data_IF_218999327425
#
_entry.id   IF_218999327425
#
_cell.length_a   1.000
_cell.length_b   1.000
_cell.length_c   1.000
_cell.angle_alpha   90.00
_cell.angle_beta   90.00
_cell.angle_gamma   90.00
#
_symmetry.space_group_name_H-M   'P 1'
#
loop_
_entity.id
_entity.type
_entity.pdbx_description
1 polymer ?
#
# COMPACT_ATOMS: atom_id res chain seq x y z
N UNK A 1 -2.42 -4.05 10.46
CA UNK A 1 -4.18 -4.84 10.14
C UNK A 1 -3.96 -4.63 9.06
N UNK A 2 -5.24 -5.23 8.46
CA UNK A 2 -5.82 -5.88 6.91
C UNK A 2 -6.49 -4.90 6.29
N UNK A 3 -6.34 -3.38 6.47
CA UNK A 3 -7.71 -3.01 5.47
C UNK A 3 -7.92 -3.20 3.97
N UNK A 4 -7.04 -3.59 4.02
CA UNK A 4 -7.15 -4.17 2.18
C UNK A 4 -7.72 -5.49 1.80
N UNK A 5 -8.24 -7.11 2.97
CA UNK A 5 -8.61 -7.88 2.53
C UNK A 5 -10.14 -7.71 2.64
N UNK A 6 -10.59 -6.88 3.42
CA UNK A 6 -12.02 -6.56 3.66
C UNK A 6 -12.70 -5.87 2.45
N UNK A 7 -12.16 -5.57 1.23
CA UNK A 7 -12.79 -5.10 -0.19
C UNK A 7 -12.97 -6.01 -0.65
N UNK A 8 -12.07 -8.12 -0.42
CA UNK A 8 -12.78 -8.75 -1.48
C UNK A 8 -14.10 -9.35 -0.96
N UNK A 9 -14.50 -8.96 0.21
CA UNK A 9 -15.51 -9.65 0.66
C UNK A 9 -16.54 -8.76 1.35
N UNK A 10 -16.86 -7.75 0.82
CA UNK A 10 -17.54 -6.91 0.98
C UNK A 10 -18.05 -6.39 2.41
N UNK A 11 -17.28 -6.88 3.39
CA UNK A 11 -16.63 -6.68 5.11
C UNK A 11 -16.98 -7.95 5.85
N UNK A 12 -17.69 -9.06 4.80
CA UNK A 12 -17.46 -9.99 5.49
C UNK A 12 -16.38 -11.03 5.57
N UNK A 13 -16.33 -11.10 7.08
CA UNK A 13 -15.19 -12.11 7.82
C UNK A 13 -15.49 -13.80 7.73
N UNK A 14 -14.76 -14.42 6.96
CA UNK A 14 -14.90 -15.74 7.16
C UNK A 14 -14.25 -16.75 8.75
N UNK A 15 -14.88 -17.34 9.37
CA UNK A 15 -14.46 -17.48 10.65
C UNK A 15 -14.68 -19.60 10.72
N UNK A 16 -13.43 -20.12 10.71
CA UNK A 16 -13.93 -21.63 10.31
C UNK A 16 -14.77 -22.08 11.52
N UNK A 17 -15.58 -22.92 11.24
CA UNK A 17 -16.72 -23.98 12.87
C UNK A 17 -15.57 -24.55 13.81
N UNK A 18 -14.62 -24.80 12.99
CA UNK A 18 -13.37 -25.10 14.60
C UNK A 18 -12.94 -24.23 15.35
N UNK A 19 -12.51 -22.97 14.60
CA UNK A 19 -11.95 -22.01 15.34
C UNK A 19 -14.03 -21.26 16.50
N UNK A 20 -14.61 -21.41 15.63
CA UNK A 20 -15.75 -20.69 16.50
C UNK A 20 -16.06 -22.13 18.09
N UNK A 21 -15.90 -23.15 17.66
CA UNK A 21 -16.30 -24.60 18.33
C UNK A 21 -15.05 -24.25 19.61
N UNK A 22 -13.69 -24.21 19.44
CA UNK A 22 -12.91 -23.88 20.02
C UNK A 22 -12.89 -23.01 21.02
N UNK A 23 -13.01 -21.19 20.39
CA UNK A 23 -12.46 -20.15 20.86
C UNK A 23 -13.54 -20.12 21.33
N UNK A 24 -15.19 -19.88 21.09
CA UNK A 24 -16.53 -19.36 21.69
C UNK A 24 -16.68 -20.40 22.69
N UNK A 25 -16.59 -21.83 22.69
CA UNK A 25 -16.73 -22.39 24.00
C UNK A 25 -18.21 -22.48 24.61
N UNK A 26 -19.24 -21.78 23.98
CA UNK A 26 -20.62 -20.84 24.74
C UNK A 26 -20.45 -19.61 25.14
N UNK A 27 -19.41 -19.05 25.17
CA UNK A 27 -18.90 -18.28 25.72
C UNK A 27 -19.48 -16.63 24.85
N UNK A 28 -19.78 -17.48 23.35
CA UNK A 28 -19.76 -15.94 22.36
C UNK A 28 -21.51 -16.57 22.22
N UNK A 29 -22.71 -15.59 22.46
CA UNK A 29 -23.93 -16.22 21.90
C UNK A 29 -24.21 -15.02 20.64
N UNK A 30 -23.40 -15.47 19.45
CA UNK A 30 -23.56 -14.55 17.98
C UNK A 30 -24.78 -14.93 17.66
N UNK A 31 -25.34 -15.73 17.87
CA UNK A 31 -27.23 -15.40 17.42
C UNK A 31 -27.91 -14.55 18.42
N UNK A 32 -27.23 -14.30 19.34
CA UNK A 32 -27.78 -13.48 20.14
C UNK A 32 -27.65 -11.79 19.76
N UNK A 33 -26.35 -11.68 19.09
CA UNK A 33 -25.49 -10.20 18.46
C UNK A 33 -26.43 -10.64 17.56
N UNK A 34 -26.66 -11.36 16.28
CA UNK A 34 -27.46 -11.53 15.37
C UNK A 34 -28.59 -11.33 15.30
N UNK A 35 -29.26 -11.98 16.54
CA UNK A 35 -31.18 -11.41 16.90
C UNK A 35 -31.35 -9.29 16.90
N UNK A 36 -30.04 -9.21 18.02
CA UNK A 36 -30.04 -7.77 18.16
C UNK A 36 -29.39 -6.82 17.24
N UNK A 37 -29.15 -7.43 16.14
CA UNK A 37 -28.64 -6.67 14.37
C UNK A 37 -27.51 -6.03 14.95
N UNK A 38 -26.95 -6.68 15.53
CA UNK A 38 -25.50 -6.55 15.72
C UNK A 38 -24.24 -7.08 15.19
N UNK A 39 -24.57 -8.04 14.20
CA UNK A 39 -23.95 -8.66 13.44
C UNK A 39 -24.92 -9.18 12.25
N UNK A 40 -24.40 -9.42 11.16
CA UNK A 40 -25.53 -10.42 10.34
C UNK A 40 -24.15 -11.87 9.94
N UNK A 41 -24.81 -13.11 9.80
CA UNK A 41 -23.90 -14.24 9.56
C UNK A 41 -24.54 -14.64 8.30
N UNK A 42 -23.77 -15.02 7.72
CA UNK A 42 -23.74 -16.44 6.39
C UNK A 42 -23.47 -17.92 7.29
N UNK A 43 -24.29 -18.36 6.96
CA UNK A 43 -24.40 -20.13 7.17
C UNK A 43 -23.10 -20.58 6.79
N UNK A 44 -23.09 -21.49 7.69
CA UNK A 44 -21.90 -22.60 7.13
C UNK A 44 -22.54 -23.41 5.94
N UNK A 45 -21.87 -23.66 4.57
CA UNK A 45 -22.17 -24.58 3.64
C UNK A 45 -20.92 -25.47 3.55
N UNK A 46 -21.90 -26.82 4.25
CA UNK A 46 -20.62 -28.05 3.74
C UNK A 46 -19.80 -28.52 2.96
N UNK A 47 -21.03 -28.38 1.67
CA UNK A 47 -20.81 -28.73 0.38
C UNK A 47 -20.36 -27.97 -0.56
N UNK A 48 -20.50 -26.92 -0.47
CA UNK A 48 -19.16 -25.61 -0.92
C UNK A 48 -17.89 -25.43 -0.86
N UNK A 49 -17.67 -26.14 0.79
CA UNK A 49 -16.55 -25.78 1.82
C UNK A 49 -16.36 -24.44 2.01
N UNK A 50 -17.70 -23.39 2.62
CA UNK A 50 -17.82 -21.93 2.99
C UNK A 50 -18.34 -22.39 4.24
N UNK A 51 -17.02 -21.21 4.90
CA UNK A 51 -17.21 -21.32 6.15
C UNK A 51 -18.30 -20.61 6.30
N UNK A 52 -18.59 -19.99 7.79
CA UNK A 52 -19.36 -19.22 8.39
C UNK A 52 -18.94 -17.69 8.37
N UNK A 53 -19.80 -16.92 7.67
CA UNK A 53 -19.44 -15.54 7.02
C UNK A 53 -19.88 -14.65 8.31
N UNK A 54 -19.25 -13.33 9.26
CA UNK A 54 -19.66 -12.26 9.63
C UNK A 54 -19.52 -11.53 8.94
N UNK A 55 -20.55 -10.30 9.34
CA UNK A 55 -20.46 -8.98 9.05
C UNK A 55 -21.06 -7.99 10.12
N UNK A 56 -20.33 -6.34 10.40
CA UNK A 56 -20.84 -5.85 11.69
C UNK A 56 -21.90 -5.30 10.22
N UNK A 57 -23.60 -5.13 10.48
CA UNK A 57 -24.43 -4.13 9.37
C UNK A 57 -23.42 -2.57 9.39
N UNK A 58 -23.93 -2.24 7.97
CA UNK A 58 -23.44 -1.16 7.58
C UNK A 58 -23.70 0.30 8.14
N UNK A 59 -25.12 -0.19 8.44
CA UNK A 59 -25.78 0.68 9.44
C UNK A 59 -25.61 1.32 10.87
N UNK A 60 -24.54 0.01 11.36
CA UNK A 60 -23.94 0.43 12.93
C UNK A 60 -22.56 0.81 12.59
N UNK A 61 -22.14 0.65 11.56
CA UNK A 61 -20.38 0.97 10.91
C UNK A 61 -21.08 2.58 11.13
N UNK A 62 -22.21 2.98 10.22
CA UNK A 62 -21.99 4.56 9.92
C UNK A 62 -22.47 5.08 10.97
N UNK A 63 -23.53 4.67 12.08
CA UNK A 63 -23.89 4.76 13.45
C UNK A 63 -22.31 5.30 14.40
N UNK A 64 -22.16 4.27 14.41
CA UNK A 64 -20.42 4.55 15.31
C UNK A 64 -19.59 5.56 14.48
N UNK A 65 -19.28 5.32 13.23
CA UNK A 65 -18.64 6.86 12.66
C UNK A 65 -19.33 7.93 12.73
N UNK A 66 -20.73 7.93 12.73
CA UNK A 66 -21.08 9.54 13.01
C UNK A 66 -20.86 10.11 14.26
N UNK A 67 -20.95 9.19 15.36
CA UNK A 67 -20.21 9.61 16.15
C UNK A 67 -18.99 10.46 16.94
N UNK A 68 -18.09 9.26 16.06
CA UNK A 68 -16.75 10.33 16.34
C UNK A 68 -17.08 12.31 15.46
N UNK A 69 -16.20 12.65 16.17
CA UNK A 69 -15.81 14.18 15.88
C UNK A 69 -15.24 14.42 14.60
N UNK A 70 -15.09 15.07 13.79
CA UNK A 70 -14.29 15.69 12.62
C UNK A 70 -13.39 16.36 12.74
N UNK A 71 -13.58 17.35 14.32
CA UNK A 71 -13.30 18.44 14.93
C UNK A 71 -11.84 17.64 15.15
N UNK A 72 -10.58 18.26 14.59
CA UNK A 72 -9.45 18.07 15.58
C UNK A 72 -9.67 18.44 17.11
N UNK A 73 -9.83 19.45 17.24
CA UNK A 73 -10.14 20.26 18.79
C UNK A 73 -10.52 19.11 19.78
N UNK A 74 -11.99 18.74 19.50
CA UNK A 74 -12.51 17.95 20.07
C UNK A 74 -11.57 16.21 20.48
N UNK A 75 -10.65 15.63 19.71
CA UNK A 75 -9.73 14.85 20.10
C UNK A 75 -8.38 14.86 20.93
N UNK A 76 -8.30 16.47 20.82
CA UNK A 76 -7.09 16.83 21.69
C UNK A 76 -7.17 16.76 22.79
N UNK A 77 -8.88 17.27 23.36
CA UNK A 77 -9.55 17.50 24.41
C UNK A 77 -10.42 16.46 25.00
N UNK A 78 -10.41 15.39 24.52
CA UNK A 78 -11.08 14.48 24.82
C UNK A 78 -9.68 13.26 24.86
N UNK A 79 -9.76 12.30 26.49
CA UNK A 79 -9.13 11.34 26.75
C UNK A 79 -9.29 10.10 25.79
N UNK A 80 -8.07 9.28 25.47
CA UNK A 80 -7.91 8.16 24.61
C UNK A 80 -8.67 7.04 25.80
N UNK A 81 -9.79 6.12 25.46
CA UNK A 81 -9.96 4.87 26.19
C UNK A 81 -10.19 3.95 25.42
N UNK A 82 -10.24 2.69 25.94
CA UNK A 82 -10.24 1.83 25.67
C UNK A 82 -11.72 1.35 25.38
N UNK A 83 -12.23 0.82 24.53
CA UNK A 83 -13.46 0.43 24.34
C UNK A 83 -14.45 -0.40 25.25
N UNK A 84 -13.07 -1.30 25.20
CA UNK A 84 -13.98 -2.79 25.87
C UNK A 84 -13.93 -2.96 27.66
N UNK A 85 -12.64 -2.07 28.12
CA UNK A 85 -12.58 -1.84 29.50
C UNK A 85 -13.11 -0.14 29.96
N UNK A 86 -12.96 0.58 29.19
CA UNK A 86 -14.02 1.59 29.83
C UNK A 86 -12.22 2.35 30.01
N UNK A 87 -11.34 1.85 30.54
CA UNK A 87 -10.15 2.49 31.02
C UNK A 87 -9.44 3.44 30.00
N UNK A 88 -8.86 4.38 30.88
CA UNK A 88 -7.99 5.58 30.30
C UNK A 88 -6.55 5.09 29.56
N UNK A 89 -6.08 4.82 28.49
CA UNK A 89 -5.46 4.34 27.44
C UNK A 89 -4.13 5.57 27.98
N UNK A 90 -2.95 5.05 28.56
CA UNK A 90 -1.59 5.92 29.11
C UNK A 90 -0.81 5.55 27.69
N UNK A 91 -0.95 4.73 26.96
CA UNK A 91 0.21 4.04 25.92
C UNK A 91 -0.47 4.23 25.01
N UNK A 92 0.33 5.25 23.92
CA UNK A 92 -0.39 5.74 22.56
C UNK A 92 1.01 4.22 21.50
N UNK A 93 0.00 4.56 20.41
CA UNK A 93 0.86 3.60 19.62
C UNK A 93 2.07 4.40 19.44
N UNK A 94 3.11 3.34 18.94
CA UNK A 94 4.21 3.25 18.57
C UNK A 94 4.77 2.65 17.46
N UNK A 95 5.79 3.18 16.72
CA UNK A 95 6.59 2.25 15.50
C UNK A 95 6.84 0.95 16.21
N UNK A 96 6.38 0.16 15.38
CA UNK A 96 6.82 -1.17 15.27
C UNK A 96 8.35 -1.70 14.57
N UNK A 97 9.16 -1.56 15.16
CA UNK A 97 10.47 -2.11 15.22
C UNK A 97 11.16 -3.69 15.37
N UNK A 98 9.88 -4.69 15.30
CA UNK A 98 9.66 -6.21 15.05
C UNK A 98 9.16 -6.50 14.01
N UNK A 99 9.76 -7.42 13.51
CA UNK A 99 8.92 -8.30 12.34
C UNK A 99 7.64 -8.82 12.69
N UNK A 100 6.71 -9.44 12.03
CA UNK A 100 5.92 -10.36 12.34
C UNK A 100 5.95 -11.58 13.31
N UNK A 101 7.02 -12.18 13.25
CA UNK A 101 7.45 -12.84 14.48
C UNK A 101 7.97 -12.28 15.96
N UNK A 102 8.44 -11.28 15.43
CA UNK A 102 8.75 -10.71 17.32
C UNK A 102 9.99 -10.38 17.12
N UNK A 103 11.40 -10.59 15.74
CA UNK A 103 12.26 -10.55 15.62
C UNK A 103 12.88 -8.77 15.55
N UNK A 104 13.90 -8.40 16.42
CA UNK A 104 13.77 -6.86 15.25
C UNK A 104 14.06 -7.16 14.19
N UNK A 105 13.33 -5.67 13.69
CA UNK A 105 13.85 -5.16 12.15
C UNK A 105 15.14 -5.34 11.94
N UNK A 106 15.35 -5.18 10.32
CA UNK A 106 17.16 -4.46 9.93
C UNK A 106 17.22 -3.58 10.17
N UNK A 107 18.16 -3.16 10.57
CA UNK A 107 19.23 -1.85 10.75
C UNK A 107 18.20 -0.63 10.07
N UNK A 108 18.84 -0.39 8.88
CA UNK A 108 18.14 0.05 7.68
C UNK A 108 16.60 0.80 8.32
N UNK A 109 15.62 -0.51 8.18
CA UNK A 109 14.43 -0.05 8.54
C UNK A 109 14.46 0.66 9.70
N UNK A 110 14.84 -0.09 10.45
CA UNK A 110 14.36 0.35 11.72
C UNK A 110 15.45 1.76 12.25
N UNK A 111 16.38 2.63 11.77
CA UNK A 111 16.72 3.61 11.39
C UNK A 111 16.05 4.66 11.03
N UNK A 112 15.86 4.47 9.60
CA UNK A 112 14.54 5.27 8.87
C UNK A 112 13.36 5.44 9.83
N UNK A 113 12.35 4.89 10.38
CA UNK A 113 11.70 4.48 11.01
C UNK A 113 11.79 5.28 12.24
N UNK A 114 13.23 5.70 12.59
CA UNK A 114 13.50 6.31 14.15
C UNK A 114 13.66 7.97 13.39
N UNK A 115 14.41 7.98 12.14
CA UNK A 115 14.41 9.46 11.76
C UNK A 115 13.00 10.08 11.70
N UNK A 116 12.26 9.96 10.93
CA UNK A 116 10.77 10.77 11.18
C UNK A 116 10.03 10.78 12.48
N UNK A 117 10.50 12.01 13.14
CA UNK A 117 9.86 11.89 14.36
C UNK A 117 8.99 12.53 14.39
N UNK A 118 8.66 13.47 13.24
CA UNK A 118 7.53 14.78 13.43
C UNK A 118 6.69 14.71 11.81
N UNK A 119 5.14 15.15 11.67
CA UNK A 119 5.05 15.41 10.73
C UNK A 119 3.65 16.69 10.72
N UNK A 120 3.66 17.06 9.90
CA UNK A 120 2.95 18.74 9.91
C UNK A 120 1.69 18.74 9.32
N UNK A 121 0.45 18.75 9.51
CA UNK A 121 -0.81 19.36 9.20
C UNK A 121 -1.65 20.12 9.56
N UNK A 122 -2.51 21.12 8.44
CA UNK A 122 -3.12 21.81 8.51
C UNK A 122 -5.08 21.08 8.47
N UNK A 123 -5.14 21.20 9.95
CA UNK A 123 -6.44 20.76 11.05
C UNK A 123 -7.66 20.81 10.35
N UNK A 124 -7.65 22.41 9.92
CA UNK A 124 -8.92 23.08 9.81
C UNK A 124 -9.10 22.78 8.36
N UNK A 125 -8.13 22.85 7.27
CA UNK A 125 -8.27 22.47 5.64
C UNK A 125 -8.42 20.84 5.75
N UNK A 126 -8.09 19.76 6.13
CA UNK A 126 -8.42 18.59 6.45
C UNK A 126 -10.05 18.37 6.90
N UNK A 127 -10.39 19.24 7.71
CA UNK A 127 -11.77 19.04 8.33
C UNK A 127 -12.81 19.83 7.17
N UNK A 128 -12.51 20.28 6.55
CA UNK A 128 -13.05 21.21 5.52
C UNK A 128 -13.23 20.67 4.37
N UNK A 129 -12.26 19.48 3.77
CA UNK A 129 -12.20 18.53 3.15
C UNK A 129 -13.18 17.19 3.50
N UNK A 130 -12.78 16.38 4.69
CA UNK A 130 -13.71 16.01 5.27
C UNK A 130 -15.63 16.07 5.00
N UNK A 131 -15.74 17.08 5.97
CA UNK A 131 -16.85 17.49 5.64
C UNK A 131 -17.38 17.71 4.09
N UNK A 132 -16.91 18.04 2.99
CA UNK A 132 -17.30 18.25 1.48
C UNK A 132 -17.35 16.92 1.03
N UNK A 133 -16.43 15.88 1.43
CA UNK A 133 -16.66 14.37 1.05
C UNK A 133 -17.80 13.88 1.49
N UNK A 134 -18.35 14.31 2.85
CA UNK A 134 -19.41 13.87 3.54
C UNK A 134 -20.80 14.28 2.50
N UNK A 135 -20.79 15.53 2.68
CA UNK A 135 -21.91 16.26 1.99
C UNK A 135 -22.07 16.11 0.57
N UNK A 136 -20.68 15.54 -0.60
CA UNK A 136 -21.07 14.77 -1.82
C UNK A 136 -21.38 13.53 -1.73
N UNK A 137 -21.48 12.51 -0.87
CA UNK A 137 -21.61 11.37 -0.54
C UNK A 137 -22.92 11.56 -0.22
N UNK A 138 -23.49 12.54 0.63
CA UNK A 138 -25.02 12.59 1.07
C UNK A 138 -25.78 13.04 -0.28
N UNK A 139 -25.28 13.87 -1.46
CA UNK A 139 -26.12 14.13 -2.61
C UNK A 139 -26.93 12.70 -3.49
N UNK A 140 -25.89 12.12 -3.17
CA UNK A 140 -26.28 10.30 -3.48
C UNK A 140 -27.47 9.38 -2.87
N UNK A 141 -28.59 8.37 -4.00
CA UNK A 141 -29.04 7.75 -3.03
C UNK A 141 -28.38 6.96 -1.92
N UNK A 142 -28.93 6.33 -0.76
CA UNK A 142 -27.78 5.39 -0.19
C UNK A 142 -28.14 4.32 -0.80
N UNK A 143 -26.79 3.44 -0.88
CA UNK A 143 -26.61 2.11 -1.40
C UNK A 143 -26.47 2.21 -3.37
N UNK A 144 -26.55 3.17 -3.77
CA UNK A 144 -26.62 3.37 -4.84
C UNK A 144 -24.96 2.97 -5.42
N UNK A 145 -24.30 2.55 -6.42
CA UNK A 145 -23.34 2.35 -6.66
C UNK A 145 -22.38 3.58 -6.72
N UNK A 146 -22.75 4.81 -7.43
CA UNK A 146 -22.44 6.48 -7.03
C UNK A 146 -22.09 6.80 -5.45
N UNK A 147 -23.32 6.46 -4.61
CA UNK A 147 -23.52 6.61 -3.09
C UNK A 147 -21.83 5.17 -2.50
N UNK A 148 -22.03 4.23 -2.96
CA UNK A 148 -21.12 3.69 -2.32
C UNK A 148 -19.30 3.55 -2.94
N UNK A 149 -19.31 4.01 -4.02
CA UNK A 149 -18.22 5.18 -4.38
C UNK A 149 -17.84 6.65 -3.61
N UNK A 150 -18.57 7.56 -3.55
CA UNK A 150 -18.37 8.69 -2.50
C UNK A 150 -17.83 8.13 -1.01
N UNK A 151 -18.56 7.10 -0.85
CA UNK A 151 -18.76 6.68 0.99
C UNK A 151 -17.66 6.10 0.78
N UNK A 152 -16.88 4.96 0.21
CA UNK A 152 -15.51 4.85 0.08
C UNK A 152 -14.24 5.37 0.05
N UNK A 153 -14.48 6.61 -0.94
CA UNK A 153 -13.78 8.01 -0.97
C UNK A 153 -13.71 8.84 0.92
N UNK A 154 -14.85 9.20 1.38
CA UNK A 154 -15.26 9.43 2.70
C UNK A 154 -15.01 8.62 3.23
N UNK A 155 -14.81 7.26 3.79
CA UNK A 155 -14.25 6.40 4.63
C UNK A 155 -12.69 6.04 5.00
N UNK A 156 -12.19 6.20 3.58
CA UNK A 156 -10.85 6.20 3.43
C UNK A 156 -9.91 7.58 3.81
N UNK A 157 -10.25 8.47 3.55
CA UNK A 157 -9.58 9.96 4.23
C UNK A 157 -10.11 9.65 5.34
N UNK A 158 -11.49 9.52 5.90
CA UNK A 158 -11.49 9.61 7.45
C UNK A 158 -10.72 8.88 8.08
N UNK A 159 -10.65 7.46 8.09
CA UNK A 159 -9.78 6.62 8.97
C UNK A 159 -8.10 6.91 8.81
N UNK A 160 -7.87 7.56 7.69
CA UNK A 160 -6.28 7.98 7.48
C UNK A 160 -6.54 9.54 8.61
N UNK A 161 -7.82 9.60 8.74
CA UNK A 161 -7.55 11.73 9.41
C UNK A 161 -7.50 10.90 11.32
N UNK A 162 -8.25 9.96 11.54
CA UNK A 162 -8.62 9.09 12.65
C UNK A 162 -7.29 8.86 13.05
N UNK A 163 -6.48 7.82 12.05
CA UNK A 163 -5.13 7.43 12.48
C UNK A 163 -4.24 8.35 13.16
N UNK A 164 -4.10 10.00 12.32
CA UNK A 164 -3.55 11.17 12.87
C UNK A 164 -3.71 11.39 14.04
N UNK A 165 -5.44 12.05 14.36
CA UNK A 165 -5.82 12.47 15.35
C UNK A 165 -5.71 11.34 16.43
N UNK A 166 -5.42 10.28 17.13
CA UNK A 166 -5.22 9.30 17.78
C UNK A 166 -3.59 8.76 18.27
N UNK A 167 -3.28 10.57 17.64
CA UNK A 167 -1.62 10.04 18.23
C UNK A 167 -1.52 11.00 19.24
N UNK A 168 -0.54 12.01 19.65
CA UNK A 168 -0.03 12.93 20.23
C UNK A 168 -0.49 14.40 19.52
N UNK A 169 -0.86 14.44 19.20
CA UNK A 169 -1.38 16.02 18.75
C UNK A 169 -0.48 17.15 19.59
N UNK A 170 0.36 17.73 18.74
CA UNK A 170 0.18 19.30 19.73
C UNK A 170 0.64 20.44 18.46
N UNK A 171 -0.22 21.47 19.13
CA UNK A 171 -0.81 22.55 18.07
C UNK A 171 0.09 23.39 18.12
N UNK A 172 0.57 24.00 16.80
CA UNK A 172 1.84 24.63 16.81
C UNK A 172 1.20 26.57 16.36
N UNK A 173 0.15 26.77 16.03
CA UNK A 173 -0.36 27.85 15.77
C UNK A 173 -2.38 27.48 15.83
N UNK A 174 -2.80 26.31 16.38
CA UNK A 174 -4.06 25.96 16.47
C UNK A 174 -4.82 25.78 15.05
N UNK A 175 -4.20 26.14 13.79
CA UNK A 175 -4.10 25.75 12.43
C UNK A 175 -3.55 24.19 12.21
N UNK A 176 -2.11 24.70 12.29
CA UNK A 176 -1.17 23.41 12.30
C UNK A 176 -1.22 23.02 13.19
N UNK A 177 -1.59 21.65 13.24
CA UNK A 177 -0.73 20.80 14.21
C UNK A 177 0.38 19.75 14.15
N UNK A 178 1.09 19.12 14.93
CA UNK A 178 1.69 18.34 14.44
C UNK A 178 1.70 17.01 15.29
N UNK A 179 2.03 15.90 14.73
CA UNK A 179 2.05 14.37 15.21
C UNK A 179 3.06 13.36 15.00
N UNK A 180 3.58 12.00 15.84
CA UNK A 180 4.61 11.62 15.44
C UNK A 180 3.66 10.21 14.90
N UNK A 181 4.42 10.37 13.59
CA UNK A 181 3.74 8.87 12.93
C UNK A 181 4.30 7.95 13.06
N UNK A 182 3.53 6.83 13.41
CA UNK A 182 4.03 5.37 13.96
C UNK A 182 3.85 4.46 12.54
N UNK A 183 5.31 3.50 12.00
CA UNK A 183 5.28 2.92 10.96
C UNK A 183 5.50 1.10 11.24
N UNK A 184 5.14 0.67 10.34
CA UNK A 184 5.32 -0.83 10.73
C UNK A 184 5.91 -1.15 8.76
N UNK A 185 6.82 -2.22 9.16
CA UNK A 185 7.41 -2.68 8.15
C UNK A 185 6.63 -3.81 7.41
N UNK A 186 6.33 -3.50 6.11
CA UNK A 186 6.36 -4.86 5.31
C UNK A 186 7.33 -5.80 4.86
N UNK A 187 7.10 -6.86 3.58
CA UNK A 187 7.76 -8.04 3.78
C UNK A 187 8.89 -7.70 2.97
N UNK A 188 8.72 -6.74 2.15
CA UNK A 188 9.49 -6.02 1.28
C UNK A 188 10.38 -5.40 1.78
N UNK A 189 9.93 -4.85 2.97
CA UNK A 189 10.99 -3.43 3.63
C UNK A 189 10.65 -2.25 3.58
N UNK A 190 9.39 -2.06 2.86
CA UNK A 190 8.74 -1.10 2.74
C UNK A 190 7.90 -0.80 4.10
N UNK A 191 7.95 0.73 4.26
CA UNK A 191 7.23 0.85 5.60
C UNK A 191 6.25 1.49 5.47
N UNK A 192 4.98 0.85 6.47
CA UNK A 192 3.50 1.82 6.46
C UNK A 192 3.14 2.14 7.59
N UNK A 193 2.68 3.30 7.07
CA UNK A 193 2.06 4.56 8.62
C UNK A 193 0.67 3.42 9.22
N UNK A 194 1.18 3.33 10.58
CA UNK A 194 0.10 2.42 11.29
C UNK A 194 -1.50 3.25 10.63
N UNK A 195 -2.35 2.42 10.57
CA UNK A 195 -3.93 3.34 10.74
C UNK A 195 -3.86 3.79 8.90
N UNK A 196 -2.71 3.98 8.28
CA UNK A 196 -3.17 4.56 6.91
C UNK A 196 -2.00 5.96 7.26
N UNK A 197 -2.93 6.63 7.73
CA UNK A 197 -2.33 8.20 7.77
C UNK A 197 -1.86 9.26 6.68
N UNK A 198 -1.43 9.94 6.46
CA UNK A 198 -0.67 10.54 5.35
C UNK A 198 -0.34 10.13 4.00
N UNK A 199 0.00 8.64 4.60
CA UNK A 199 0.54 7.77 3.59
C UNK A 199 -0.60 7.39 2.33
N UNK A 200 -1.46 7.21 3.25
CA UNK A 200 -2.90 6.28 2.49
C UNK A 200 -4.32 7.18 2.42
N UNK A 201 -4.20 8.20 2.94
CA UNK A 201 -5.32 9.20 2.06
C UNK A 201 -4.93 9.53 0.82
N UNK A 202 -6.18 9.77 -0.21
CA UNK A 202 -6.05 10.19 -0.87
C UNK A 202 -5.41 11.58 -1.66
N UNK A 203 -4.91 12.02 -2.49
CA UNK A 203 -4.04 13.31 -3.10
C UNK A 203 -4.84 14.73 -2.80
N UNK A 204 -6.37 14.28 -2.68
CA UNK A 204 -6.87 15.79 -2.21
C UNK A 204 -6.80 16.08 -0.33
N UNK A 205 -6.56 15.30 -0.46
CA UNK A 205 -6.38 15.30 1.36
C UNK A 205 -5.04 15.62 1.68
N UNK A 206 -4.19 14.61 1.66
CA UNK A 206 -2.46 15.34 1.42
C UNK A 206 -1.94 16.73 1.12
N UNK A 207 -2.88 17.12 0.26
CA UNK A 207 -3.14 18.64 0.08
C UNK A 207 -3.85 19.38 0.74
N UNK A 208 -5.05 19.22 1.42
CA UNK A 208 -5.57 20.19 2.27
C UNK A 208 -4.56 19.69 3.58
N UNK A 209 -4.04 18.22 3.56
CA UNK A 209 -2.92 18.64 4.93
C UNK A 209 -1.46 19.40 4.69
N UNK A 210 -1.07 19.58 3.93
CA UNK A 210 0.54 20.40 3.43
C UNK A 210 -0.41 21.60 3.40
N UNK A 211 -1.37 22.16 2.81
CA UNK A 211 -1.63 23.49 2.25
C UNK A 211 -1.28 24.74 3.82
N UNK A 212 -0.47 25.45 3.33
CA UNK A 212 -0.52 26.78 3.72
C UNK A 212 1.25 26.57 4.70
N UNK A 213 1.63 25.03 4.66
CA UNK A 213 3.00 25.10 5.69
C UNK A 213 4.06 24.98 4.17
N UNK A 214 4.65 26.55 5.38
CA UNK A 214 5.82 26.75 4.35
C UNK A 214 6.50 25.47 3.93
N UNK A 215 7.69 25.44 2.79
CA UNK A 215 9.13 24.96 2.71
C UNK A 215 8.70 23.10 2.25
N UNK A 216 7.48 22.73 2.59
CA UNK A 216 6.96 21.16 2.33
C UNK A 216 7.33 21.21 1.23
N UNK A 217 8.10 20.02 0.78
CA UNK A 217 8.17 19.51 -0.58
C UNK A 217 7.57 18.04 -0.67
N UNK A 218 7.47 17.56 -1.90
CA UNK A 218 6.76 16.15 -2.20
C UNK A 218 7.73 15.62 -3.12
N UNK A 219 8.34 14.71 -2.99
CA UNK A 219 9.49 13.82 -4.05
C UNK A 219 8.66 12.59 -3.82
N UNK A 220 8.80 12.17 -5.56
CA UNK A 220 8.61 10.22 -6.00
C UNK A 220 9.72 10.18 -6.41
N UNK A 221 10.10 8.93 -6.33
CA UNK A 221 11.06 8.03 -7.21
C UNK A 221 10.31 7.94 -8.81
N UNK A 222 11.11 8.61 -9.87
CA UNK A 222 10.76 8.37 -11.58
C UNK A 222 11.30 7.08 -11.59
N UNK A 223 9.81 6.34 -12.52
CA UNK A 223 10.00 5.35 -13.16
C UNK A 223 10.61 4.05 -12.56
N UNK A 224 10.50 4.23 -10.30
CA UNK A 224 11.48 3.23 -9.80
C UNK A 224 11.64 1.85 -10.05
N UNK A 225 10.49 1.41 -10.28
CA UNK A 225 10.13 -0.11 -10.53
C UNK A 225 10.48 -0.83 -11.86
N UNK A 226 10.54 0.11 -12.88
CA UNK A 226 10.62 0.12 -14.13
C UNK A 226 13.01 0.22 -13.92
N UNK A 227 13.07 1.24 -13.80
CA UNK A 227 14.47 1.53 -13.75
C UNK A 227 15.34 0.34 -12.57
N UNK A 228 14.66 -0.03 -11.79
CA UNK A 228 15.06 -1.46 -10.68
C UNK A 228 15.37 -2.76 -11.87
N UNK A 229 14.14 -2.92 -12.69
CA UNK A 229 14.14 -3.95 -13.76
C UNK A 229 15.00 -3.92 -14.75
N UNK A 230 15.24 -2.93 -15.19
CA UNK A 230 16.35 -2.75 -16.10
C UNK A 230 17.88 -2.58 -15.83
N UNK A 231 17.92 -2.58 -14.58
CA UNK A 231 19.36 -3.12 -13.77
C UNK A 231 19.48 -4.78 -13.36
N UNK A 232 17.83 -5.29 -13.09
CA UNK A 232 17.86 -6.65 -13.42
C UNK A 232 17.51 -7.04 -14.46
N UNK A 233 17.64 -6.54 -15.75
CA UNK A 233 17.94 -7.63 -16.78
C UNK A 233 19.59 -7.45 -17.42
N UNK A 234 19.96 -5.75 -16.86
CA UNK A 234 21.59 -5.86 -16.94
C UNK A 234 22.21 -7.27 -16.37
N UNK A 235 22.14 -7.41 -15.00
CA UNK A 235 22.43 -8.29 -14.18
C UNK A 235 22.04 -9.72 -14.68
N UNK A 236 20.80 -9.88 -15.32
CA UNK A 236 20.99 -11.13 -16.32
C UNK A 236 20.95 -11.49 -17.38
N UNK A 237 21.92 -10.65 -17.83
CA UNK A 237 22.26 -10.55 -19.29
C UNK A 237 21.41 -10.37 -20.40
N UNK A 238 20.35 -9.70 -20.15
CA UNK A 238 18.92 -9.51 -20.73
C UNK A 238 18.76 -8.12 -21.23
N UNK A 239 18.40 -7.96 -22.77
CA UNK A 239 17.82 -6.95 -23.40
C UNK A 239 16.79 -5.94 -22.97
N UNK A 240 17.87 -4.76 -22.62
CA UNK A 240 16.91 -3.60 -22.07
C UNK A 240 16.40 -2.37 -23.01
N UNK A 241 16.63 -2.82 -24.04
CA UNK A 241 16.49 -1.53 -24.93
C UNK A 241 14.56 -1.09 -25.00
N UNK A 242 13.77 -2.05 -24.98
CA UNK A 242 12.44 -1.64 -24.93
C UNK A 242 12.08 -1.30 -23.50
N UNK A 243 12.35 -1.25 -22.49
CA UNK A 243 12.46 -0.70 -21.37
C UNK A 243 12.97 0.98 -20.83
N UNK A 244 14.27 0.54 -21.44
CA UNK A 244 15.17 2.03 -21.80
C UNK A 244 14.05 2.88 -22.62
N UNK A 245 13.91 2.99 -23.95
CA UNK A 245 12.95 3.06 -24.30
C UNK A 245 11.87 3.91 -23.93
N UNK A 246 10.96 2.94 -23.36
CA UNK A 246 9.40 3.26 -22.52
C UNK A 246 9.90 4.46 -21.16
N UNK A 247 10.63 4.38 -20.77
CA UNK A 247 11.23 4.89 -19.73
C UNK A 247 11.95 6.51 -20.08
N UNK A 248 12.33 6.39 -20.70
CA UNK A 248 13.26 7.80 -21.64
C UNK A 248 12.40 8.60 -21.97
N UNK A 249 11.18 8.42 -22.67
CA UNK A 249 9.90 9.01 -23.17
C UNK A 249 8.99 9.42 -22.32
N UNK A 250 8.93 10.38 -22.16
CA UNK A 250 8.11 11.06 -20.63
C UNK A 250 6.24 10.84 -21.47
N UNK A 251 6.48 11.02 -22.64
CA UNK A 251 4.56 10.48 -23.27
C UNK A 251 4.61 8.95 -23.50
N UNK A 252 5.31 8.02 -23.75
CA UNK A 252 5.43 6.69 -23.58
C UNK A 252 4.41 6.03 -23.41
N UNK A 253 4.27 6.01 -21.68
CA UNK A 253 2.77 5.82 -20.91
C UNK A 253 1.45 6.16 -21.83
N UNK A 254 1.20 7.48 -22.34
CA UNK A 254 0.59 7.84 -23.24
C UNK A 254 0.36 6.79 -24.22
N UNK A 255 1.13 6.83 -25.48
CA UNK A 255 1.48 6.01 -26.38
C UNK A 255 0.82 4.77 -26.23
N UNK A 256 1.29 4.17 -25.30
CA UNK A 256 1.16 2.59 -24.78
C UNK A 256 -0.70 2.48 -24.83
N UNK A 257 -1.05 3.05 -23.91
CA UNK A 257 -2.07 3.02 -23.53
C UNK A 257 -3.32 2.81 -24.58
N UNK A 258 -2.64 4.09 -25.09
CA UNK A 258 -3.45 4.08 -26.78
C UNK A 258 -3.41 3.66 -27.43
N UNK A 259 -2.21 2.47 -28.00
CA UNK A 259 -2.03 1.54 -28.98
C UNK A 259 -2.86 -0.02 -27.98
N UNK A 260 -3.35 0.67 -27.23
CA UNK A 260 -3.90 -0.70 -26.29
C UNK A 260 -5.64 -0.64 -25.91
N UNK A 261 -5.89 0.49 -26.51
CA UNK A 261 -7.04 0.97 -26.22
C UNK A 261 -7.76 1.18 -24.50
N UNK A 262 -7.02 1.52 -24.00
CA UNK A 262 -6.99 1.36 -22.60
C UNK A 262 -6.71 3.04 -22.07
N UNK A 263 -6.89 3.64 -20.57
CA UNK A 263 -6.60 4.25 -19.93
C UNK A 263 -5.10 4.93 -19.45
N UNK A 264 -4.20 5.48 -19.38
CA UNK A 264 -2.94 5.48 -19.02
C UNK A 264 -2.87 4.81 -17.63
N UNK A 265 -3.78 4.99 -16.63
CA UNK A 265 -3.86 4.15 -15.36
C UNK A 265 -4.06 3.07 -15.29
N UNK A 266 -5.02 2.42 -16.65
CA UNK A 266 -5.25 0.56 -16.63
C UNK A 266 -4.06 0.09 -17.45
N UNK A 267 -3.34 0.84 -18.29
CA UNK A 267 -2.18 0.75 -18.55
C UNK A 267 -0.68 0.42 -17.74
N UNK A 268 -1.15 1.48 -16.87
CA UNK A 268 -0.12 1.10 -15.47
C UNK A 268 -0.19 0.06 -14.88
N UNK A 269 -1.36 -0.18 -14.58
CA UNK A 269 -1.39 -1.02 -13.74
C UNK A 269 -1.48 -2.53 -14.32
N UNK A 270 -1.72 -3.04 -15.36
CA UNK A 270 -1.51 -4.08 -16.04
C UNK A 270 0.57 -4.50 -16.43
N UNK A 271 0.89 -3.48 -16.73
CA UNK A 271 2.17 -3.11 -16.79
C UNK A 271 3.19 -3.73 -15.72
N UNK A 272 3.47 -3.44 -14.24
CA UNK A 272 2.98 -3.32 -12.89
C UNK A 272 3.16 -4.54 -12.76
N UNK A 273 1.39 -5.11 -12.85
CA UNK A 273 1.06 -6.28 -12.44
C UNK A 273 1.51 -7.14 -13.51
N UNK A 274 2.03 -7.26 -14.79
CA UNK A 274 2.58 -7.90 -15.21
C UNK A 274 4.36 -8.19 -14.83
N UNK A 275 5.16 -7.06 -14.67
CA UNK A 275 6.08 -6.89 -14.04
C UNK A 275 6.14 -7.78 -12.76
N UNK A 276 5.79 -7.77 -11.70
CA UNK A 276 5.47 -8.67 -10.41
C UNK A 276 4.89 -10.11 -10.72
N UNK A 277 5.31 -10.43 -12.23
CA UNK A 277 4.69 -11.77 -12.39
C UNK A 277 3.10 -12.22 -12.63
N UNK A 278 2.01 -11.05 -12.51
CA UNK A 278 1.21 -11.66 -13.04
C UNK A 278 0.77 -11.89 -14.54
N UNK A 279 0.08 -12.94 -14.30
CA UNK A 279 -0.36 -14.42 -16.19
C UNK A 279 -0.99 -13.11 -16.47
N UNK A 280 0.07 -13.09 -17.90
CA UNK A 280 -0.64 -12.06 -19.20
C UNK A 280 -0.26 -13.34 -20.36
N UNK A 281 -1.20 -13.39 -20.84
CA UNK A 281 -0.52 -14.64 -22.03
C UNK A 281 -2.80 -15.28 -22.70
N UNK A 282 -2.40 -16.37 -23.35
CA UNK A 282 -3.45 -16.66 -24.57
C UNK A 282 -4.16 -17.43 -23.23
N UNK A 283 -5.31 -17.76 -23.57
CA UNK A 283 -6.63 -18.93 -23.17
C UNK A 283 -6.15 -18.85 -21.49
N UNK A 284 -5.98 -17.53 -20.78
CA UNK A 284 -6.79 -17.43 -19.44
C UNK A 284 -6.82 -16.14 -18.61
N UNK A 285 -7.75 -15.93 -18.92
CA UNK A 285 -8.76 -14.90 -18.37
C UNK A 285 -9.02 -14.50 -16.80
N UNK A 286 -8.15 -14.69 -16.09
CA UNK A 286 -7.73 -14.70 -14.47
C UNK A 286 -7.08 -13.75 -14.14
N UNK A 287 -6.67 -13.18 -12.77
CA UNK A 287 -5.92 -12.47 -12.33
C UNK A 287 -5.94 -10.88 -12.22
N UNK A 288 -4.82 -10.27 -12.03
CA UNK A 288 -4.83 -8.68 -11.61
C UNK A 288 -5.16 -8.37 -13.02
N UNK A 289 -4.33 -8.32 -13.62
CA UNK A 289 -4.37 -7.79 -15.05
C UNK A 289 -6.11 -8.03 -16.05
N UNK A 290 -6.26 -9.32 -15.92
CA UNK A 290 -8.06 -9.13 -16.36
C UNK A 290 -8.83 -8.22 -15.59
N UNK A 291 -8.60 -8.38 -14.26
CA UNK A 291 -9.40 -7.60 -13.53
C UNK A 291 -9.08 -5.66 -13.41
N UNK A 292 -8.33 -5.14 -13.69
CA UNK A 292 -8.31 -3.82 -14.34
C UNK A 292 -8.69 -3.90 -15.17
N UNK A 293 -8.83 -4.48 -16.79
CA UNK A 293 -9.01 -4.74 -18.07
C UNK A 293 -10.83 -4.86 -17.68
N UNK A 294 -11.34 -5.90 -17.11
CA UNK A 294 -13.06 -5.49 -16.37
C UNK A 294 -13.27 -4.34 -15.72
N UNK A 295 -12.66 -4.03 -15.21
CA UNK A 295 -12.81 -2.79 -14.57
C UNK A 295 -13.04 -1.62 -15.82
N UNK A 296 -12.19 -1.53 -16.69
CA UNK A 296 -11.59 -0.66 -17.34
C UNK A 296 -12.99 -1.00 -18.92
N UNK A 297 -13.56 -1.95 -18.47
CA UNK A 297 -14.54 -2.24 -19.28
C UNK A 297 -15.80 -2.27 -19.25
N UNK A 298 -15.96 -1.79 -18.01
CA UNK A 298 -17.12 -1.72 -17.11
C UNK A 298 -17.70 -2.47 -17.00
N UNK A 299 -17.19 -3.82 -16.27
CA UNK A 299 -17.60 -5.11 -16.28
C UNK A 299 -17.91 -5.69 -17.83
N UNK A 300 -17.83 -5.50 -18.88
CA UNK A 300 -18.17 -6.36 -19.99
C UNK A 300 -17.46 -6.96 -20.14
N UNK A 301 -17.03 -8.48 -20.24
CA UNK A 301 -16.40 -9.66 -20.25
C UNK A 301 -16.08 -9.74 -21.95
N UNK A 302 -16.89 -9.48 -23.17
CA UNK A 302 -16.18 -9.68 -24.26
C UNK A 302 -14.97 -8.51 -24.85
N UNK A 303 -15.39 -7.50 -24.30
CA UNK A 303 -14.44 -6.23 -24.31
C UNK A 303 -13.13 -6.55 -23.62
N UNK A 304 -13.03 -6.84 -22.23
CA UNK A 304 -12.20 -6.96 -21.24
C UNK A 304 -10.94 -7.98 -22.26
N UNK A 305 -12.01 -9.42 -22.66
CA UNK A 305 -11.17 -10.01 -23.27
C UNK A 305 -10.34 -9.53 -25.00
N UNK A 306 -10.97 -8.86 -25.57
CA UNK A 306 -10.78 -8.16 -26.54
C UNK A 306 -9.31 -6.85 -26.22
N UNK A 307 -9.57 -6.01 -25.23
CA UNK A 307 -8.94 -5.92 -24.84
C UNK A 307 -7.60 -6.65 -23.85
N UNK A 308 -7.63 -7.65 -23.39
CA UNK A 308 -6.49 -8.32 -22.85
C UNK A 308 -5.51 -8.59 -24.01
N UNK A 309 -6.21 -9.12 -24.77
CA UNK A 309 -5.33 -9.66 -26.46
C UNK A 309 -4.49 -8.68 -26.86
N UNK A 310 -5.24 -6.94 -27.39
CA UNK A 310 -4.65 -5.88 -27.65
C UNK A 310 -3.49 -5.39 -26.70
N UNK A 311 -3.81 -5.51 -25.48
CA UNK A 311 -2.64 -5.62 -24.52
C UNK A 311 -1.15 -6.71 -24.30
N UNK A 312 -1.40 -8.08 -24.69
CA UNK A 312 -1.02 -8.87 -25.01
C UNK A 312 0.49 -8.49 -25.95
N UNK A 313 -0.50 -8.56 -27.20
CA UNK A 313 0.23 -7.99 -28.93
C UNK A 313 0.81 -6.71 -28.40
N UNK A 314 0.80 -5.31 -27.94
CA UNK A 314 1.76 -4.60 -27.17
C UNK A 314 2.90 -4.60 -26.75
N UNK A 315 2.66 -5.13 -25.44
CA UNK A 315 3.50 -5.81 -24.30
C UNK A 315 4.23 -6.75 -24.56
N UNK A 316 3.92 -7.16 -25.83
CA UNK A 316 4.76 -9.00 -26.33
C UNK A 316 6.30 -8.69 -26.16
N UNK A 317 7.00 -7.21 -27.25
CA UNK A 317 8.02 -7.40 -27.16
C UNK A 317 9.00 -7.31 -25.41
N UNK A 318 8.52 -6.95 -24.62
CA UNK A 318 9.12 -6.66 -23.19
C UNK A 318 8.62 -7.93 -22.75
N UNK A 319 7.36 -8.56 -22.27
CA UNK A 319 7.25 -9.59 -22.39
C UNK A 319 7.78 -11.02 -22.43
N UNK A 320 8.58 -11.30 -24.24
CA UNK A 320 9.67 -11.94 -24.18
C UNK A 320 10.81 -11.77 -22.93
N UNK A 321 11.52 -11.08 -22.62
CA UNK A 321 12.58 -10.74 -21.97
C UNK A 321 12.30 -10.60 -20.94
N UNK A 322 10.93 -10.08 -20.34
CA UNK A 322 10.36 -10.77 -18.71
C UNK A 322 10.15 -12.13 -18.69
N UNK A 323 9.59 -12.65 -18.97
CA UNK A 323 9.66 -14.54 -19.03
C UNK A 323 11.26 -14.84 -18.84
N UNK A 324 11.78 -14.77 -19.51
CA UNK A 324 13.22 -15.08 -18.97
C UNK A 324 14.08 -14.43 -17.98
N UNK A 325 13.94 -13.25 -17.76
CA UNK A 325 14.35 -12.94 -16.24
C UNK A 325 13.29 -13.20 -14.87
N UNK A 326 11.82 -13.95 -15.10
CA UNK A 326 11.64 -14.36 -13.91
C UNK A 326 11.69 -16.34 -14.36
N UNK A 327 12.44 -16.58 -15.15
CA UNK A 327 12.86 -17.91 -15.41
C UNK A 327 14.17 -17.98 -14.64
N UNK A 328 15.00 -17.01 -15.15
CA UNK A 328 16.71 -16.72 -14.73
C UNK A 328 16.02 -16.10 -12.79
N UNK A 329 15.31 -15.36 -12.14
CA UNK A 329 15.04 -15.62 -11.02
C UNK A 329 14.67 -16.77 -10.47
N UNK A 330 13.87 -18.22 -10.56
CA UNK A 330 13.85 -18.91 -9.82
C UNK A 330 15.02 -19.79 -10.23
N UNK A 331 15.86 -20.34 -11.12
CA UNK A 331 16.53 -21.03 -11.64
C UNK A 331 17.98 -20.57 -11.38
N UNK A 332 18.30 -19.36 -11.59
CA UNK A 332 19.75 -19.03 -11.45
C UNK A 332 19.92 -17.79 -9.98
N UNK A 333 18.90 -17.06 -10.21
CA UNK A 333 19.12 -16.40 -8.84
C UNK A 333 18.99 -16.74 -7.53
N UNK A 334 17.88 -17.76 -7.07
CA UNK A 334 18.19 -18.14 -6.24
C UNK A 334 18.55 -18.97 -5.83
N UNK A 335 19.31 -19.93 -7.04
CA UNK A 335 20.31 -20.59 -6.50
C UNK A 335 21.65 -19.58 -5.85
N UNK A 336 22.18 -18.65 -6.56
CA UNK A 336 23.32 -17.87 -6.11
C UNK A 336 23.05 -17.23 -5.21
N UNK A 337 21.71 -16.52 -4.43
CA UNK A 337 21.32 -15.35 -3.30
C UNK A 337 20.83 -16.54 -2.04
N UNK A 338 20.62 -17.55 -2.44
CA UNK A 338 20.24 -18.27 -1.43
C UNK A 338 20.90 -18.74 -0.30
N UNK A 339 20.37 -18.70 1.09
CA UNK A 339 20.63 -19.44 2.13
C UNK A 339 19.59 -20.58 2.83
N UNK A 340 20.79 -21.60 3.77
CA UNK A 340 19.85 -22.17 3.99
C UNK A 340 20.04 -22.50 5.79
N UNK A 341 18.49 -21.79 6.50
CA UNK A 341 18.23 -22.24 7.73
C UNK A 341 17.48 -23.02 8.51
N UNK A 342 17.91 -24.02 9.64
CA UNK A 342 16.74 -24.78 9.98
C UNK A 342 15.92 -25.23 8.45
N UNK A 343 16.66 -25.85 7.75
CA UNK A 343 16.05 -26.44 6.61
C UNK A 343 15.02 -25.73 5.61
N UNK A 344 15.14 -24.62 5.93
CA UNK A 344 14.27 -23.88 5.40
C UNK A 344 15.12 -22.89 4.35
N UNK A 345 15.22 -22.81 3.62
CA UNK A 345 15.70 -21.64 2.54
C UNK A 345 15.02 -20.26 2.19
N UNK A 346 16.13 -19.38 2.23
CA UNK A 346 15.30 -18.22 2.46
C UNK A 346 16.39 -17.23 1.31
N UNK A 347 16.40 -16.04 1.02
CA UNK A 347 17.08 -15.10 0.30
C UNK A 347 16.61 -13.37 1.09
N UNK A 348 17.85 -12.88 0.94
CA UNK A 348 17.72 -11.29 1.96
C UNK A 348 17.88 -10.13 0.40
N UNK A 349 16.97 -9.44 0.74
CA UNK A 349 16.68 -8.00 -0.04
C UNK A 349 18.31 -6.77 0.09
N UNK A 350 17.55 -5.53 -0.55
CA UNK A 350 18.77 -4.68 -0.45
C UNK A 350 18.11 -3.75 1.26
N UNK A 351 16.98 -4.06 1.59
CA UNK A 351 16.76 -3.52 2.85
C UNK A 351 17.09 -4.80 3.82
N UNK A 352 17.45 -5.19 3.56
CA UNK A 352 18.09 -7.12 4.66
C UNK A 352 16.40 -7.48 5.13
N UNK A 353 15.81 -7.28 4.53
CA UNK A 353 14.55 -8.24 4.98
C UNK A 353 14.85 -9.93 4.01
N UNK A 354 14.17 -10.75 4.88
CA UNK A 354 13.84 -11.94 4.45
C UNK A 354 13.57 -12.33 3.90
N UNK A 355 13.38 -13.19 2.89
CA UNK A 355 12.17 -14.26 2.43
C UNK A 355 12.17 -15.50 2.56
N UNK A 356 11.22 -16.18 2.83
CA UNK A 356 11.42 -17.92 3.03
C UNK A 356 10.95 -18.23 2.08
N UNK A 357 11.52 -18.70 0.80
CA UNK A 357 11.62 -19.27 -0.11
C UNK A 357 10.57 -20.92 0.07
N UNK A 358 10.95 -21.20 1.40
CA UNK A 358 10.12 -22.74 1.28
C UNK A 358 8.62 -22.48 1.76
N UNK A 359 8.60 -21.48 2.46
CA UNK A 359 7.22 -21.05 3.11
C UNK A 359 6.38 -20.53 1.78
N UNK A 360 6.57 -20.57 0.71
CA UNK A 360 5.45 -20.07 -0.93
C UNK A 360 5.44 -21.14 -1.30
N UNK A 361 6.35 -22.59 -1.24
CA UNK A 361 5.79 -23.72 -1.56
C UNK A 361 6.19 -23.82 -3.54
N UNK A 362 5.61 -24.80 -3.84
CA UNK A 362 5.95 -25.46 -4.93
C UNK A 362 5.23 -24.61 -6.50
N UNK A 363 4.47 -23.50 -6.08
CA UNK A 363 3.82 -22.64 -6.99
C UNK A 363 4.80 -21.62 -7.60
N UNK A 364 5.42 -22.24 -9.07
CA UNK A 364 6.30 -21.51 -9.60
C UNK A 364 5.80 -19.58 -9.71
N UNK A 365 4.70 -20.04 -10.13
CA UNK A 365 4.02 -18.44 -10.06
C UNK A 365 3.85 -17.53 -9.06
N UNK A 366 3.27 -18.47 -7.55
CA UNK A 366 3.28 -17.68 -6.65
C UNK A 366 5.05 -17.43 -6.23
N UNK A 367 5.93 -18.32 -6.58
CA UNK A 367 7.05 -17.88 -6.40
C UNK A 367 7.99 -16.60 -7.14
N UNK A 368 7.81 -16.72 -8.46
CA UNK A 368 8.36 -15.70 -9.27
C UNK A 368 7.73 -13.95 -9.11
N UNK A 369 5.98 -14.45 -8.96
CA UNK A 369 5.57 -12.90 -8.28
C UNK A 369 6.12 -12.75 -6.74
N UNK A 370 6.29 -13.57 -5.34
CA UNK A 370 7.45 -13.01 -4.20
C UNK A 370 8.65 -12.20 -4.46
N UNK A 371 9.05 -13.06 -5.42
CA UNK A 371 10.81 -12.73 -5.74
C UNK A 371 11.02 -11.36 -6.28
N UNK A 372 10.25 -11.33 -7.61
CA UNK A 372 9.99 -9.83 -8.22
C UNK A 372 9.41 -8.85 -7.51
N UNK A 373 8.60 -9.14 -6.77
CA UNK A 373 8.24 -7.73 -6.07
C UNK A 373 9.48 -7.87 -4.64
N UNK A 374 10.16 -8.45 -4.25
CA UNK A 374 10.62 -8.56 -3.15
C UNK A 374 11.71 -7.79 -3.31
N UNK A 375 12.34 -8.33 -4.40
CA UNK A 375 13.76 -7.66 -5.02
C UNK A 375 13.03 -5.94 -5.58
N UNK A 376 12.07 -5.69 -6.18
CA UNK A 376 12.29 -4.88 -7.26
C UNK A 376 11.85 -3.39 -5.62
N UNK A 377 10.52 -3.68 -5.05
CA UNK A 377 10.05 -3.09 -3.43
C UNK A 377 11.31 -2.97 -2.68
N UNK A 378 12.37 -4.19 -2.57
CA UNK A 378 13.30 -3.58 -1.71
C UNK A 378 14.22 -3.18 -2.17
N UNK A 379 14.92 -3.14 -3.15
CA UNK A 379 15.71 -1.80 -3.93
C UNK A 379 15.14 -0.88 -3.74
N UNK A 380 13.96 -0.57 -3.53
CA UNK A 380 13.14 1.32 -3.94
C UNK A 380 12.79 0.92 -2.09
N UNK A 381 12.82 0.63 -1.56
CA UNK A 381 12.39 1.25 -0.06
C UNK A 381 14.04 0.98 0.54
N UNK A 382 15.16 0.36 -0.08
CA UNK A 382 16.38 0.74 0.19
C UNK A 382 16.43 2.08 0.22
N UNK A 383 16.81 2.66 -1.06
CA UNK A 383 16.96 4.24 -1.43
C UNK A 383 15.92 4.63 -0.87
N UNK A 384 14.77 4.80 -0.36
CA UNK A 384 14.39 5.65 0.35
C UNK A 384 14.43 5.81 1.74
N UNK A 385 15.29 4.54 2.39
CA UNK A 385 15.49 4.52 3.66
C UNK A 385 16.76 5.22 3.53
N UNK A 386 18.08 4.93 2.78
CA UNK A 386 18.90 5.56 3.39
C UNK A 386 18.90 7.24 2.69
N UNK A 387 18.09 7.62 1.79
CA UNK A 387 17.73 8.90 1.67
C UNK A 387 17.30 9.70 2.76
N UNK A 388 16.25 8.95 3.46
CA UNK A 388 15.74 9.61 5.02
C UNK A 388 16.72 9.53 5.89
N UNK A 389 17.70 8.75 5.93
CA UNK A 389 18.72 8.78 6.84
C UNK A 389 19.66 9.73 6.56
N UNK A 390 20.16 10.06 5.39
CA UNK A 390 20.93 11.61 4.97
C UNK A 390 19.86 12.36 5.16
N UNK A 391 18.84 12.87 5.89
CA UNK A 391 18.26 14.27 6.13
C UNK A 391 18.93 15.18 7.32
N UNK A 392 19.66 14.69 8.38
CA UNK A 392 19.99 15.22 9.85
C UNK A 392 21.50 15.88 8.69
N UNK A 393 22.36 15.36 7.75
CA UNK A 393 23.14 15.36 7.41
C UNK A 393 23.56 16.62 6.25
N UNK A 394 22.30 16.38 5.89
CA UNK A 394 21.98 17.58 4.23
C UNK A 394 21.33 18.69 4.49
N UNK A 395 20.48 18.76 5.85
CA UNK A 395 19.75 19.98 6.35
C UNK A 395 18.52 19.88 5.58
N UNK A 396 17.62 18.69 5.04
CA UNK A 396 16.40 18.29 5.13
C UNK A 396 15.99 17.98 6.22
N UNK A 397 14.10 17.67 6.27
CA UNK A 397 14.04 16.76 7.48
C UNK A 397 12.60 16.23 6.61
N UNK A 398 13.05 15.14 6.85
CA UNK A 398 11.47 13.87 6.45
C UNK A 398 10.12 14.24 7.36
N UNK A 399 8.93 14.48 6.47
CA UNK A 399 8.25 14.44 7.31
C UNK A 399 7.09 13.26 7.34
N UNK A 400 7.42 12.43 5.71
CA UNK A 400 6.50 11.14 5.77
C UNK A 400 7.08 10.61 4.66
N UNK A 401 7.04 8.69 5.00
CA UNK A 401 7.65 8.38 3.85
C UNK A 401 6.20 7.56 3.07
N UNK A 402 6.78 7.82 1.73
CA UNK A 402 5.36 7.65 1.19
C UNK A 402 5.58 6.32 -0.13
N UNK A 403 6.56 5.34 0.44
CA UNK A 403 6.78 4.31 0.05
C UNK A 403 8.01 4.38 -1.86
N UNK A 404 7.43 4.68 -2.13
CA UNK A 404 8.24 5.42 -3.64
C UNK A 404 8.53 6.69 -3.95
N UNK A 405 8.58 7.42 -2.50
CA UNK A 405 8.51 8.69 -2.41
C UNK A 405 8.89 9.69 -0.68
N UNK A 406 9.16 10.90 -0.57
CA UNK A 406 9.38 11.44 0.60
C UNK A 406 8.80 12.77 0.80
N UNK A 407 8.05 13.29 1.82
CA UNK A 407 7.51 14.20 2.08
C UNK A 407 8.48 14.80 3.02
N UNK A 408 8.93 16.55 2.63
CA UNK A 408 10.41 16.99 3.32
C UNK A 408 9.63 18.33 3.54
N UNK A 409 10.34 19.15 4.94
CA UNK A 409 10.85 20.34 4.41
C UNK A 409 12.36 20.75 4.04
N UNK A 410 12.18 21.40 3.50
CA UNK A 410 13.48 21.39 2.58
C UNK A 410 13.47 21.02 1.60
N UNK A 411 14.64 21.31 0.64
CA UNK A 411 15.08 20.41 -0.73
C UNK A 411 15.46 19.22 -0.66
N UNK A 412 16.14 18.43 -1.16
CA UNK A 412 16.78 17.22 -1.12
C UNK A 412 17.99 17.94 -1.94
N UNK A 413 19.21 17.86 -1.90
CA UNK A 413 20.23 18.65 -2.69
C UNK A 413 20.59 17.03 -3.20
N UNK A 414 21.35 16.92 -4.54
CA UNK A 414 21.45 16.40 -5.34
C UNK A 414 22.55 15.09 -4.79
N UNK A 415 23.59 15.57 -4.00
CA UNK A 415 24.26 14.89 -3.35
C UNK A 415 24.11 14.02 -2.44
N UNK A 416 23.21 13.89 -1.53
CA UNK A 416 22.54 13.30 -0.92
C UNK A 416 21.41 11.95 -1.55
N UNK A 417 21.06 12.41 -3.33
CA UNK A 417 20.26 11.33 -3.63
C UNK A 417 21.60 10.62 -4.27
N UNK A 418 22.84 10.91 -4.96
CA UNK A 418 23.79 10.15 -5.50
C UNK A 418 23.88 9.30 -4.07
N UNK A 419 24.13 9.72 -2.53
CA UNK A 419 24.70 8.81 -1.81
C UNK A 419 23.25 7.55 -1.72
N UNK A 420 22.81 7.82 -1.80
CA UNK A 420 21.11 7.36 -1.06
C UNK A 420 21.56 6.27 -2.33
N UNK A 421 21.94 6.49 -3.79
CA UNK A 421 21.74 5.75 -4.84
C UNK A 421 23.46 4.62 -4.99
N UNK A 422 24.03 5.22 -4.68
CA UNK A 422 25.56 4.26 -4.14
C UNK A 422 25.09 3.70 -2.98
N UNK A 423 24.42 3.86 -1.92
CA UNK A 423 24.45 2.84 -0.96
C UNK A 423 22.99 1.48 -1.20
N UNK A 424 22.06 2.07 -1.18
CA UNK A 424 21.56 1.17 -1.49
C UNK A 424 21.68 0.66 -2.98
N UNK A 425 22.66 0.66 -3.77
CA UNK A 425 22.66 0.08 -4.63
C UNK A 425 21.74 -0.20 -6.36
N UNK A 426 20.93 0.91 -5.83
CA UNK A 426 19.71 1.20 -7.39
C UNK A 426 20.51 2.34 -8.05
N UNK A 427 21.07 2.02 -9.39
CA UNK A 427 21.90 3.02 -9.96
C UNK A 427 20.91 3.82 -10.47
N UNK A 428 20.03 3.55 -11.16
CA UNK A 428 18.44 4.38 -12.21
C UNK A 428 18.22 4.87 -11.37
N UNK A 429 18.43 5.82 -9.57
CA UNK A 429 16.91 6.21 -8.62
C UNK A 429 17.49 7.68 -9.40
N UNK A 430 16.46 8.63 -9.60
CA UNK A 430 16.03 9.42 -9.85
C UNK A 430 14.89 10.03 -8.98
N UNK A 431 14.55 11.07 -8.33
CA UNK A 431 14.17 11.87 -7.73
C UNK A 431 13.31 12.81 -8.36
N UNK A 432 11.61 13.07 -8.26
CA UNK A 432 11.10 14.03 -8.75
C UNK A 432 10.60 14.72 -8.17
N UNK A 433 10.14 16.18 -7.63
CA UNK A 433 9.36 16.93 -7.26
C UNK A 433 7.73 16.95 -8.17
N UNK A 434 7.13 16.55 -7.44
CA UNK A 434 5.01 16.77 -8.11
C UNK A 434 4.68 17.13 -6.79
N UNK A 435 3.50 18.25 -7.70
CA UNK A 435 2.72 18.58 -6.75
C UNK A 435 1.95 17.58 -5.87
N UNK A 436 1.05 17.80 -5.10
CA UNK A 436 0.27 17.16 -4.35
C UNK A 436 -0.73 16.91 -4.94
N UNK A 437 -1.54 17.38 -5.92
CA UNK A 437 -2.42 17.36 -7.06
C UNK A 437 -2.02 16.80 -8.11
#
# INVERSE_FOLDING_TARGET
>A
MSNLRLRKHKGWVPISFKLIRKTWKGKADWKKLESLNLIRVKPYDMRRGLSYEFKVPDALIEKFLSSFSTKTQDHVDSPMVNLFTGHLMKCKPKSRLTDSTGHPEAELIASAIKTVKKCFFNALAVEKHLQKLKAERDLFEKDSPQWTRACARYLNDFYCFRAIVSRDLVSIDGKIFSYEPTYSSQTTGRISEEGGGLQSCSRAMKEAAFQDINGIRNYDLKNSQANGLIQQFERAGLDTVWLKNYVADSNSKKKYAAQAGITVNCWKSCLYATMMGAYLGPGRYRGAVTKYLEDEADGDLEKAKALHMICLAVIKPFKIQLDKWHQWLREKYVELHSYCVKRKKYIKNATGKTLCLTDVGKDKNLLTRKISAFILQGAEAAFIHHLTLLSDEYGFKVLSNQHDGLVTLGTIPEEAVEIAREKSGLKRAEIEEKPFL
#
